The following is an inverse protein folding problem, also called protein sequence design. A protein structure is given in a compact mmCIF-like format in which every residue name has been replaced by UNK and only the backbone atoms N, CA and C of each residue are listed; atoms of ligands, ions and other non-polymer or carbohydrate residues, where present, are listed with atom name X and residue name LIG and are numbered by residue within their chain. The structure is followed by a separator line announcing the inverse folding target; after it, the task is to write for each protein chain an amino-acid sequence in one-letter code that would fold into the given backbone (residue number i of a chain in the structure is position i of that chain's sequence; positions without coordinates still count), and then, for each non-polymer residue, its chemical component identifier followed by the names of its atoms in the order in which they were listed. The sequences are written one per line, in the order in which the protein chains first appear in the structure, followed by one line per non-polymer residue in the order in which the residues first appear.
data_IF_451071371376
#
_entry.id   IF_451071371376
#
_cell.length_a   1.000
_cell.length_b   1.000
_cell.length_c   1.000
_cell.angle_alpha   90.00
_cell.angle_beta   90.00
_cell.angle_gamma   90.00
#
_symmetry.space_group_name_H-M   'P 1'
#
loop_
_entity.id
_entity.type
_entity.pdbx_description
1 polymer ?
#
# COMPACT_ATOMS: atom_id res chain seq x y z
N UNK A 1 -5.37 -14.60 -15.73
CA UNK A 1 -5.19 -14.71 -14.57
C UNK A 1 -5.30 -12.97 -13.73
N UNK A 2 -4.76 -12.15 -14.78
CA UNK A 2 -4.89 -10.74 -14.67
C UNK A 2 -5.85 -10.07 -14.29
N UNK A 3 -7.40 -10.42 -14.46
CA UNK A 3 -8.38 -10.20 -13.72
C UNK A 3 -8.58 -10.57 -12.73
N UNK A 4 -8.21 -11.67 -12.12
CA UNK A 4 -8.48 -12.21 -10.68
C UNK A 4 -7.56 -10.89 -9.95
N UNK A 5 -5.98 -10.93 -10.30
CA UNK A 5 -4.83 -9.80 -9.69
C UNK A 5 -5.77 -8.52 -10.20
N UNK A 6 -6.01 -8.48 -10.55
CA UNK A 6 -7.17 -6.95 -11.01
C UNK A 6 -8.05 -6.05 -9.82
N UNK A 7 -8.70 -7.12 -9.58
CA UNK A 7 -9.89 -7.66 -8.65
C UNK A 7 -9.14 -7.88 -7.33
N UNK A 8 -7.83 -8.38 -6.77
CA UNK A 8 -7.59 -8.31 -5.71
C UNK A 8 -6.27 -7.40 -5.34
N UNK A 9 -6.49 -6.40 -6.24
CA UNK A 9 -5.72 -5.58 -5.95
C UNK A 9 -6.75 -4.41 -5.56
N UNK A 10 -7.77 -4.40 -5.70
CA UNK A 10 -8.98 -3.91 -5.82
C UNK A 10 -9.76 -3.43 -4.11
N UNK A 11 -9.34 -5.24 -3.71
CA UNK A 11 -9.92 -6.01 -2.59
C UNK A 11 -8.44 -5.02 -1.51
N UNK A 12 -7.90 -5.56 -1.88
CA UNK A 12 -6.29 -4.36 -0.84
C UNK A 12 -6.75 -3.17 -0.91
N UNK A 13 -6.86 -2.19 -1.78
CA UNK A 13 -7.01 -1.01 -1.74
C UNK A 13 -8.57 -0.22 -1.15
N UNK A 14 -9.31 -1.15 -1.33
CA UNK A 14 -10.73 -1.44 0.37
C UNK A 14 -10.50 -1.52 1.33
N UNK A 15 -9.94 -2.38 1.69
CA UNK A 15 -8.71 -2.95 2.86
C UNK A 15 -8.29 -1.50 3.73
N UNK A 16 -7.79 -0.45 2.72
CA UNK A 16 -7.22 0.92 2.99
C UNK A 16 -8.75 1.74 3.49
N UNK A 17 -9.40 1.92 2.09
CA UNK A 17 -10.66 2.51 2.47
C UNK A 17 -11.80 2.14 3.81
N UNK A 18 -11.58 0.87 4.04
CA UNK A 18 -12.45 0.77 5.51
C UNK A 18 -11.41 0.86 6.80
N UNK A 19 -10.15 0.79 6.44
CA UNK A 19 -9.68 0.97 7.57
C UNK A 19 -9.36 2.76 8.26
N UNK A 20 -9.46 3.49 6.94
CA UNK A 20 -9.57 4.78 7.25
C UNK A 20 -11.21 5.36 7.49
N UNK A 21 -12.13 4.48 7.34
CA UNK A 21 -13.43 5.15 7.93
C UNK A 21 -13.74 4.91 9.63
N UNK A 22 -13.17 3.60 9.41
CA UNK A 22 -12.66 3.23 10.66
C UNK A 22 -11.81 4.25 11.60
N UNK A 23 -11.13 4.43 11.09
CA UNK A 23 -9.94 5.32 12.32
C UNK A 23 -10.66 6.81 12.33
N UNK A 24 -11.25 7.71 11.66
CA UNK A 24 -11.96 8.59 12.02
C UNK A 24 -12.87 8.76 12.92
N UNK A 25 -13.68 7.43 13.46
CA UNK A 25 -14.15 7.18 14.58
C UNK A 25 -13.33 7.13 15.83
N UNK A 26 -12.34 7.37 15.78
CA UNK A 26 -11.42 6.87 16.71
C UNK A 26 -10.61 8.71 16.96
N UNK A 27 -11.23 9.56 15.87
CA UNK A 27 -10.21 11.14 16.18
C UNK A 27 -9.69 11.41 14.90
N UNK A 28 -9.58 13.02 14.85
CA UNK A 28 -9.21 13.93 13.81
C UNK A 28 -8.03 13.45 13.11
N UNK A 29 -7.15 12.81 14.39
CA UNK A 29 -5.46 12.75 14.42
C UNK A 29 -5.42 11.62 13.74
N UNK A 30 -6.39 10.39 14.01
CA UNK A 30 -5.94 8.99 13.31
C UNK A 30 -6.72 8.91 12.20
N UNK A 31 -8.05 9.81 11.71
CA UNK A 31 -8.51 9.85 10.13
C UNK A 31 -7.43 10.59 9.44
N UNK A 32 -6.96 11.50 9.85
CA UNK A 32 -5.97 12.47 8.92
C UNK A 32 -4.23 11.84 8.42
N UNK A 33 -4.56 10.73 9.52
CA UNK A 33 -3.05 9.46 9.39
C UNK A 33 -3.25 8.26 8.45
N UNK A 34 -4.78 8.10 8.25
CA UNK A 34 -5.37 6.91 7.87
C UNK A 34 -5.63 7.30 6.12
N UNK A 35 -5.27 8.45 6.10
CA UNK A 35 -5.61 9.34 4.31
C UNK A 35 -4.35 9.16 3.74
N UNK A 36 -3.20 9.11 4.38
CA UNK A 36 -2.00 8.54 3.72
C UNK A 36 -1.92 7.58 3.24
N UNK A 37 -2.14 5.75 3.23
CA UNK A 37 -1.84 5.41 2.33
C UNK A 37 -3.16 4.96 1.32
N UNK A 38 -4.32 6.29 1.55
CA UNK A 38 -5.06 5.91 0.07
C UNK A 38 -4.20 6.49 -0.73
N UNK A 39 -3.63 7.82 -0.35
CA UNK A 39 -2.94 8.35 -1.73
C UNK A 39 -1.68 7.45 -1.92
N UNK A 40 -0.92 6.99 -1.22
CA UNK A 40 0.15 6.22 -0.79
C UNK A 40 0.46 5.05 -2.18
N UNK A 41 -0.54 4.21 -1.65
CA UNK A 41 -0.98 2.91 -2.25
C UNK A 41 -0.98 2.82 -3.55
N UNK A 42 -1.88 3.29 -4.21
CA UNK A 42 -2.00 3.62 -6.02
C UNK A 42 -0.55 4.17 -6.34
N UNK A 43 -0.10 5.30 -6.00
CA UNK A 43 1.38 5.55 -6.40
C UNK A 43 2.47 4.97 -6.20
N UNK A 44 2.92 4.69 -5.36
CA UNK A 44 3.74 2.87 -5.08
C UNK A 44 3.53 1.81 -5.37
N UNK A 45 2.53 1.82 -5.64
CA UNK A 45 1.69 -0.03 -6.69
C UNK A 45 1.76 0.67 -8.22
N UNK A 46 1.67 2.17 -8.80
CA UNK A 46 2.35 1.91 -9.94
C UNK A 46 3.72 1.94 -10.33
N UNK A 47 4.10 2.36 -9.20
CA UNK A 47 5.81 2.72 -9.60
C UNK A 47 6.36 0.88 -9.11
N UNK A 48 5.54 0.05 -8.71
CA UNK A 48 6.55 -1.16 -8.91
C UNK A 48 6.60 -1.68 -10.04
N UNK A 49 5.94 -1.86 -11.15
CA UNK A 49 6.70 -2.22 -12.25
C UNK A 49 7.67 -1.78 -12.56
N UNK A 50 8.42 -0.27 -12.59
CA UNK A 50 9.16 0.03 -13.18
C UNK A 50 10.57 0.23 -11.95
N UNK A 51 10.28 -0.14 -10.46
CA UNK A 51 11.11 -0.29 -9.47
C UNK A 51 11.40 -1.99 -9.05
N UNK A 52 10.29 -2.31 -8.61
CA UNK A 52 10.44 -3.57 -7.58
C UNK A 52 10.17 -4.89 -8.70
N UNK A 53 9.64 -4.50 -9.62
CA UNK A 53 9.72 -5.97 -10.71
C UNK A 53 10.85 -5.59 -12.17
N UNK A 54 11.32 -6.50 -11.93
CA UNK A 54 12.62 -6.79 -13.05
C UNK A 54 12.13 -7.42 -14.40
N UNK A 55 12.93 -7.28 -14.91
CA UNK A 55 12.21 -7.89 -16.59
C UNK A 55 12.51 -9.59 -16.35
N UNK A 56 14.02 -10.27 -15.12
CA UNK A 56 14.17 -11.25 -15.17
C UNK A 56 12.48 -11.79 -14.39
N UNK A 57 12.30 -11.49 -13.18
CA UNK A 57 10.56 -11.55 -12.57
C UNK A 57 9.81 -11.66 -13.32
N UNK A 58 9.75 -11.22 -14.31
CA UNK A 58 8.74 -11.85 -15.02
C UNK A 58 8.61 -12.58 -16.44
N UNK A 59 10.16 -13.54 -16.76
CA UNK A 59 10.55 -14.39 -17.24
C UNK A 59 10.75 -15.67 -16.58
N UNK A 60 10.72 -15.77 -15.28
CA UNK A 60 11.22 -16.40 -14.29
C UNK A 60 9.84 -17.05 -13.22
N UNK A 61 9.13 -15.80 -13.37
CA UNK A 61 8.19 -16.09 -11.87
C UNK A 61 6.63 -16.41 -12.74
N UNK A 62 5.86 -16.95 -12.43
CA UNK A 62 4.06 -16.94 -12.32
C UNK A 62 3.36 -15.43 -12.41
N UNK A 63 2.77 -15.54 -13.26
CA UNK A 63 1.84 -14.16 -13.44
C UNK A 63 1.35 -13.86 -11.73
N UNK A 64 0.81 -14.76 -11.33
CA UNK A 64 0.64 -14.47 -9.50
C UNK A 64 1.90 -14.37 -8.32
N UNK A 65 3.11 -14.91 -8.76
CA UNK A 65 4.21 -14.25 -7.82
C UNK A 65 4.60 -13.29 -8.29
N UNK A 66 4.63 -12.21 -9.38
CA UNK A 66 4.70 -11.02 -9.88
C UNK A 66 3.63 -10.15 -8.90
N UNK A 67 2.42 -10.50 -9.03
CA UNK A 67 1.47 -10.07 -8.49
C UNK A 67 1.67 -9.86 -7.23
N UNK A 68 1.98 -10.61 -6.17
CA UNK A 68 2.12 -10.77 -4.89
C UNK A 68 3.32 -9.98 -4.76
N UNK A 69 4.89 -10.19 -5.43
CA UNK A 69 5.66 -9.51 -5.01
C UNK A 69 5.33 -7.86 -5.32
N UNK A 70 4.25 -7.23 -6.52
CA UNK A 70 4.01 -6.21 -6.61
C UNK A 70 2.71 -5.55 -5.47
N UNK A 71 2.48 -6.26 -4.49
CA UNK A 71 1.44 -6.31 -3.64
C UNK A 71 2.63 -5.61 -2.31
N UNK A 72 3.67 -6.68 -2.18
CA UNK A 72 4.10 -6.61 -0.89
C UNK A 72 4.76 -5.57 -1.19
N UNK A 73 5.82 -5.07 -2.02
CA UNK A 73 6.02 -3.65 -2.22
C UNK A 73 5.05 -2.91 -1.69
N UNK A 74 4.14 -2.53 -2.72
CA UNK A 74 3.07 -1.77 -2.61
C UNK A 74 2.68 -1.35 -0.80
N UNK A 75 2.22 -2.38 -0.08
CA UNK A 75 1.89 -2.40 1.77
C UNK A 75 3.06 -2.14 2.12
N UNK A 76 4.28 -2.81 1.42
CA UNK A 76 5.32 -2.28 2.92
C UNK A 76 6.57 -1.21 2.52
N UNK A 77 6.54 -0.67 1.77
CA UNK A 77 6.39 0.64 0.98
C UNK A 77 5.37 2.02 1.77
N UNK A 78 4.33 1.68 1.86
CA UNK A 78 3.22 2.54 2.40
C UNK A 78 3.28 2.36 4.00
N UNK A 79 3.27 0.74 4.50
CA UNK A 79 3.52 1.32 6.41
C UNK A 79 5.26 1.28 6.74
N UNK A 80 6.01 1.27 5.92
CA UNK A 80 7.49 2.02 5.94
C UNK A 80 7.42 3.72 5.89
N UNK A 81 6.61 3.98 4.88
CA UNK A 81 6.60 5.74 4.65
C UNK A 81 5.82 5.95 6.29
N UNK A 82 4.44 5.33 6.76
CA UNK A 82 3.88 5.73 7.80
C UNK A 82 4.82 5.61 8.76
N UNK A 83 5.58 4.50 9.20
CA UNK A 83 6.51 4.36 10.31
C UNK A 83 7.05 5.26 10.28
N UNK A 84 7.85 6.00 9.49
CA UNK A 84 9.07 6.75 9.23
C UNK A 84 8.00 8.52 9.52
N UNK A 85 6.98 8.54 8.85
CA UNK A 85 6.03 9.92 9.39
C UNK A 85 5.68 10.05 10.87
N UNK A 86 5.44 8.85 11.65
CA UNK A 86 4.87 8.28 12.71
C UNK A 86 6.09 8.86 13.88
N UNK A 87 7.21 8.38 13.59
CA UNK A 87 8.01 8.61 14.28
C UNK A 87 8.57 10.03 14.19
N UNK A 88 8.95 10.79 13.46
CA UNK A 88 9.56 12.13 12.74
C UNK A 88 8.64 13.58 13.39
N UNK A 89 7.10 13.11 13.20
CA UNK A 89 6.11 14.27 13.35
C UNK A 89 5.23 13.88 14.61
N UNK A 90 4.48 12.71 14.52
CA UNK A 90 3.59 12.63 15.75
C UNK A 90 3.98 11.82 17.01
N UNK A 91 4.91 11.26 17.12
CA UNK A 91 5.57 10.52 18.26
C UNK A 91 6.04 11.92 19.30
N UNK A 92 6.50 12.87 18.67
CA UNK A 92 7.07 14.21 19.69
C UNK A 92 5.79 14.98 19.64
N UNK A 93 4.65 14.48 19.32
CA UNK A 93 3.43 15.68 19.97
C UNK A 93 2.73 15.11 21.01
N UNK A 94 3.30 13.96 21.47
CA UNK A 94 2.89 12.68 22.68
C UNK A 94 3.61 12.89 23.68
#
# INVERSE_FOLDING_TARGET
MKFICNFLLLLNFLAYVLADIVAWEYGTKAGLWFLLPLVLFPTVTSLANKVAISRADKFFLSEWQVFVKKIKWGNGVVLLTMTIIYKLFLEQEN
#
